data_IF_365524759099
#
_entry.id   IF_365524759099
#
_cell.length_a   1.000
_cell.length_b   1.000
_cell.length_c   1.000
_cell.angle_alpha   90.00
_cell.angle_beta   90.00
_cell.angle_gamma   90.00
#
_symmetry.space_group_name_H-M   'P 1'
#
loop_
_entity.id
_entity.type
_entity.pdbx_description
1 polymer ?
#
# COMPACT_ATOMS: atom_id res chain seq x y z
N UNK A 1 115.08 -16.65 -18.91
CA UNK A 1 114.00 -16.01 -19.91
C UNK A 1 112.48 -16.17 -19.41
N UNK A 2 111.68 -15.83 -19.61
CA UNK A 2 109.70 -15.72 -19.68
C UNK A 2 109.28 -15.46 -18.44
N UNK A 3 108.48 -14.81 -18.77
CA UNK A 3 107.28 -13.88 -17.81
C UNK A 3 105.61 -14.98 -18.37
N UNK A 4 104.89 -15.17 -17.74
CA UNK A 4 103.51 -15.08 -17.67
C UNK A 4 102.15 -15.84 -17.14
N UNK A 5 101.07 -15.47 -17.27
CA UNK A 5 100.86 -14.41 -15.79
C UNK A 5 99.59 -15.66 -15.09
N UNK A 6 99.09 -14.94 -13.35
CA UNK A 6 98.15 -15.96 -13.20
C UNK A 6 97.08 -15.19 -13.51
N UNK A 7 95.62 -15.96 -14.04
CA UNK A 7 94.59 -15.75 -14.60
C UNK A 7 93.82 -16.64 -13.54
N UNK A 8 93.39 -15.01 -12.57
CA UNK A 8 91.98 -15.06 -11.59
C UNK A 8 91.08 -15.78 -12.26
N UNK A 9 90.24 -17.10 -11.49
CA UNK A 9 89.06 -17.76 -11.78
C UNK A 9 88.09 -16.96 -10.71
N UNK A 10 87.20 -16.67 -11.51
CA UNK A 10 85.90 -16.61 -10.23
C UNK A 10 85.19 -17.51 -9.52
N UNK A 11 84.55 -17.41 -8.31
CA UNK A 11 84.25 -17.97 -7.66
C UNK A 11 83.11 -18.01 -7.88
N UNK A 12 82.49 -19.41 -8.20
CA UNK A 12 81.07 -19.29 -8.04
C UNK A 12 80.54 -20.11 -6.82
N UNK A 13 79.90 -18.67 -6.04
CA UNK A 13 79.00 -18.97 -4.96
C UNK A 13 77.62 -19.55 -5.11
N UNK A 14 78.26 -21.20 -4.62
CA UNK A 14 77.55 -22.41 -4.78
C UNK A 14 77.28 -22.65 -3.43
N UNK A 15 75.96 -22.04 -2.76
CA UNK A 15 75.78 -21.96 -1.52
C UNK A 15 74.26 -21.20 -0.93
N UNK A 16 73.44 -20.08 -1.83
CA UNK A 16 71.96 -19.75 -1.72
C UNK A 16 70.65 -20.61 -1.70
N UNK A 17 70.77 -21.90 -2.97
CA UNK A 17 69.34 -21.86 -3.51
C UNK A 17 69.00 -23.17 -2.98
N UNK A 18 69.75 -23.93 -2.11
CA UNK A 18 69.48 -24.80 -1.24
C UNK A 18 68.59 -25.08 -0.01
N UNK A 19 69.21 -23.91 0.63
CA UNK A 19 68.67 -23.36 1.65
C UNK A 19 67.32 -22.46 1.66
N UNK A 20 67.21 -21.96 0.54
CA UNK A 20 66.06 -21.49 -0.05
C UNK A 20 64.73 -22.09 -0.28
N UNK A 21 65.60 -23.21 -1.10
CA UNK A 21 64.04 -24.38 -1.29
C UNK A 21 63.71 -24.96 0.07
N UNK A 22 64.87 -24.86 1.27
CA UNK A 22 64.35 -25.73 2.30
C UNK A 22 63.47 -25.06 3.09
N UNK A 23 63.74 -23.37 3.10
CA UNK A 23 62.74 -22.58 3.88
C UNK A 23 61.18 -22.42 3.14
N UNK A 24 61.41 -22.44 1.96
CA UNK A 24 59.90 -22.77 1.19
C UNK A 24 59.29 -23.89 1.42
N UNK A 25 60.02 -24.91 1.84
CA UNK A 25 59.76 -25.99 1.62
C UNK A 25 59.15 -26.21 3.29
N UNK A 26 59.84 -25.71 4.57
CA UNK A 26 59.19 -25.54 5.56
C UNK A 26 58.18 -24.35 5.91
N UNK A 27 58.05 -23.44 5.26
CA UNK A 27 56.28 -22.46 4.89
C UNK A 27 55.43 -23.34 4.85
N UNK A 28 55.38 -24.02 3.67
CA UNK A 28 54.52 -25.13 3.21
C UNK A 28 54.12 -25.88 3.79
N UNK A 29 54.92 -26.87 5.19
CA UNK A 29 54.88 -27.66 5.65
C UNK A 29 53.31 -26.73 7.12
N UNK A 30 54.22 -25.39 7.58
CA UNK A 30 53.55 -24.62 8.34
C UNK A 30 51.93 -24.46 8.35
N UNK A 31 51.67 -23.83 7.12
CA UNK A 31 50.90 -23.58 5.93
C UNK A 31 49.55 -24.54 6.26
N UNK A 32 50.25 -26.10 5.76
CA UNK A 32 49.72 -27.33 5.70
C UNK A 32 49.01 -27.48 7.20
N UNK A 33 49.89 -27.44 8.50
CA UNK A 33 49.54 -28.31 9.39
C UNK A 33 48.50 -26.64 9.97
N UNK A 34 48.71 -25.63 9.92
CA UNK A 34 47.63 -24.70 10.40
C UNK A 34 46.28 -24.84 9.41
N UNK A 35 46.35 -24.98 8.23
CA UNK A 35 44.97 -25.44 7.41
C UNK A 35 44.74 -26.74 7.67
N UNK A 36 45.33 -27.72 8.95
CA UNK A 36 44.48 -29.04 8.53
C UNK A 36 44.13 -28.99 10.00
N UNK A 37 44.98 -27.99 11.13
CA UNK A 37 44.35 -27.66 12.41
C UNK A 37 42.76 -26.66 12.79
N UNK A 38 43.24 -25.69 11.50
CA UNK A 38 41.84 -24.85 11.48
C UNK A 38 40.43 -26.35 10.70
N UNK A 39 40.78 -26.81 10.20
CA UNK A 39 39.57 -27.50 9.58
C UNK A 39 39.18 -28.94 10.92
N UNK A 40 40.37 -29.31 11.21
CA UNK A 40 39.71 -29.95 12.99
C UNK A 40 39.37 -28.91 13.58
N UNK A 41 39.26 -28.13 13.83
CA UNK A 41 38.50 -27.25 14.78
C UNK A 41 37.13 -27.08 13.96
N UNK A 42 36.76 -26.83 13.20
CA UNK A 42 35.64 -26.74 12.45
C UNK A 42 34.96 -27.91 12.84
N UNK A 43 35.65 -29.06 12.59
CA UNK A 43 35.36 -30.06 12.16
C UNK A 43 34.33 -30.35 13.56
N UNK A 44 35.23 -30.04 14.89
CA UNK A 44 35.11 -30.07 16.49
C UNK A 44 33.67 -29.22 16.80
N UNK A 45 34.04 -28.11 16.31
CA UNK A 45 32.54 -27.25 16.09
C UNK A 45 31.34 -26.81 15.21
N UNK A 46 30.88 -28.35 14.82
CA UNK A 46 30.04 -27.99 14.10
C UNK A 46 29.02 -26.97 13.88
N UNK A 47 28.77 -26.58 15.24
CA UNK A 47 27.51 -25.56 15.61
C UNK A 47 27.62 -24.04 15.15
N UNK A 48 28.76 -23.88 14.56
CA UNK A 48 29.78 -22.47 14.13
C UNK A 48 28.89 -22.57 12.72
N UNK A 49 28.88 -23.64 11.91
CA UNK A 49 27.75 -23.49 10.90
C UNK A 49 26.26 -24.07 10.95
N UNK A 50 26.55 -24.68 11.94
CA UNK A 50 24.85 -25.41 12.14
C UNK A 50 23.76 -23.77 12.51
N UNK A 51 24.47 -23.00 13.53
CA UNK A 51 23.82 -21.69 14.01
C UNK A 51 23.10 -21.15 12.83
N UNK A 52 24.56 -20.52 12.60
CA UNK A 52 23.79 -19.32 11.19
C UNK A 52 22.63 -20.28 10.00
N UNK A 53 23.19 -21.48 9.73
CA UNK A 53 21.66 -22.39 8.72
C UNK A 53 20.34 -22.25 9.25
N UNK A 54 20.48 -22.58 10.84
CA UNK A 54 19.40 -22.48 11.53
C UNK A 54 18.92 -20.92 11.65
N UNK A 55 19.07 -19.99 11.78
CA UNK A 55 19.22 -18.84 11.80
C UNK A 55 18.09 -18.22 10.68
N UNK A 56 19.25 -18.27 9.55
CA UNK A 56 18.46 -18.17 8.00
C UNK A 56 17.52 -19.32 7.71
N UNK A 57 17.38 -20.05 7.80
CA UNK A 57 16.11 -21.57 7.72
C UNK A 57 14.76 -20.31 8.49
N UNK A 58 15.40 -20.39 9.77
CA UNK A 58 13.89 -19.57 10.82
C UNK A 58 13.12 -18.57 10.04
N UNK A 59 14.85 -17.35 9.71
CA UNK A 59 13.98 -16.26 9.61
C UNK A 59 13.18 -16.44 8.06
N UNK A 60 14.16 -17.03 7.38
CA UNK A 60 13.06 -17.79 5.96
C UNK A 60 11.29 -18.14 6.21
N UNK A 61 10.92 -18.77 7.21
CA UNK A 61 9.96 -19.57 7.61
C UNK A 61 8.96 -18.71 7.88
N UNK A 62 9.70 -17.63 9.07
CA UNK A 62 8.97 -16.32 9.67
C UNK A 62 8.44 -15.76 8.73
N UNK A 63 9.54 -14.94 7.54
CA UNK A 63 9.44 -14.25 6.81
C UNK A 63 7.82 -15.05 5.63
N UNK A 64 7.88 -16.03 4.86
CA UNK A 64 7.10 -16.78 4.50
C UNK A 64 5.63 -16.99 5.07
N UNK A 65 5.84 -17.12 6.47
CA UNK A 65 4.40 -17.02 7.31
C UNK A 65 3.85 -15.74 7.20
N UNK A 66 4.30 -14.68 7.71
CA UNK A 66 4.03 -13.51 7.87
C UNK A 66 3.35 -12.81 6.45
N UNK A 67 3.84 -12.99 5.26
CA UNK A 67 3.53 -12.80 4.00
C UNK A 67 2.24 -13.54 4.12
N UNK A 68 2.06 -14.93 4.10
CA UNK A 68 1.32 -15.79 3.65
C UNK A 68 -0.04 -15.25 4.46
N UNK A 69 0.03 -15.23 5.46
CA UNK A 69 -1.18 -14.04 6.78
C UNK A 69 -1.09 -12.65 6.35
N UNK A 70 -0.49 -11.80 5.87
CA UNK A 70 -0.73 -10.25 4.56
C UNK A 70 -2.06 -10.97 3.70
N UNK A 71 -1.14 -12.06 3.13
CA UNK A 71 -2.01 -12.06 2.01
C UNK A 71 -3.35 -13.06 1.88
N UNK A 72 -3.58 -13.70 3.64
CA UNK A 72 -4.92 -14.63 3.35
C UNK A 72 -5.89 -13.46 4.11
N UNK A 73 -5.40 -12.46 4.83
CA UNK A 73 -6.27 -11.17 5.14
C UNK A 73 -6.70 -10.22 4.22
N UNK A 74 -5.94 -9.96 3.36
CA UNK A 74 -6.32 -9.45 1.69
C UNK A 74 -7.04 -9.96 1.30
N UNK A 75 -7.15 -11.03 0.96
CA UNK A 75 -7.78 -12.22 0.54
C UNK A 75 -9.04 -12.13 0.52
N UNK A 76 -9.21 -12.16 1.76
CA UNK A 76 -10.91 -11.99 2.79
C UNK A 76 -11.47 -10.64 2.49
N UNK A 77 -10.20 -10.09 2.84
CA UNK A 77 -10.98 -8.25 2.57
C UNK A 77 -11.50 -8.70 1.41
N UNK A 78 -10.68 -8.87 0.03
CA UNK A 78 -11.55 -8.46 -0.97
C UNK A 78 -12.78 -9.59 -1.70
N UNK A 79 -12.31 -10.73 -1.19
CA UNK A 79 -13.53 -11.54 -0.94
C UNK A 79 -14.62 -10.87 -0.15
N UNK A 80 -14.80 -10.32 0.75
CA UNK A 80 -15.85 -9.37 1.75
C UNK A 80 -16.49 -7.82 1.07
N UNK A 81 -15.35 -7.50 -0.08
CA UNK A 81 -15.71 -6.25 -0.35
C UNK A 81 -16.44 -6.57 -2.06
N UNK A 82 -15.98 -7.87 -2.44
CA UNK A 82 -16.93 -8.04 -3.64
C UNK A 82 -18.09 -8.72 -3.08
N UNK A 83 -18.63 -9.43 -2.56
CA UNK A 83 -19.86 -9.87 -1.75
C UNK A 83 -20.55 -8.44 -1.51
N UNK A 84 -19.96 -7.62 -1.23
CA UNK A 84 -20.31 -6.04 -0.37
C UNK A 84 -21.27 -5.53 -1.48
N UNK A 85 -20.50 -5.38 -2.67
CA UNK A 85 -19.97 -5.00 -3.87
C UNK A 85 -21.40 -5.13 -5.29
N UNK A 86 -21.36 -6.80 -4.67
CA UNK A 86 -22.86 -7.14 -5.86
C UNK A 86 -24.15 -7.09 -5.10
N UNK A 87 -23.73 -7.30 -3.54
CA UNK A 87 -25.24 -6.69 -2.46
C UNK A 87 -25.59 -5.43 -3.38
N UNK A 88 -24.51 -4.61 -3.18
CA UNK A 88 -24.99 -2.90 -3.79
C UNK A 88 -25.61 -3.09 -5.24
N UNK A 89 -25.05 -3.85 -6.29
CA UNK A 89 -25.55 -3.84 -7.33
C UNK A 89 -27.11 -4.32 -7.79
N UNK A 90 -27.49 -5.11 -6.87
CA UNK A 90 -28.71 -5.66 -6.19
C UNK A 90 -29.72 -4.83 -6.14
N UNK A 91 -29.58 -3.85 -5.54
CA UNK A 91 -30.32 -2.71 -4.80
C UNK A 91 -30.86 -1.93 -5.72
N UNK A 92 -32.13 -1.59 -5.50
CA UNK A 92 -33.13 -0.57 -5.98
C UNK A 92 -32.11 1.11 -6.04
N UNK A 93 -32.36 1.70 -6.59
CA UNK A 93 -32.22 3.31 -6.31
C UNK A 93 -32.25 3.60 -4.99
N UNK A 94 -33.32 3.88 -4.34
CA UNK A 94 -34.06 4.17 -3.47
C UNK A 94 -33.48 3.55 -2.19
N UNK A 95 -33.18 1.80 -2.07
CA UNK A 95 -32.84 1.26 -0.92
C UNK A 95 -30.99 1.66 -1.27
N UNK A 96 -30.69 1.68 -2.32
CA UNK A 96 -29.17 2.57 -2.41
C UNK A 96 -28.68 3.99 -1.84
N UNK A 97 -29.63 4.19 -1.52
CA UNK A 97 -29.55 5.73 -1.04
C UNK A 97 -30.25 5.66 0.81
N UNK A 98 -30.73 4.92 0.61
CA UNK A 98 -30.55 4.31 2.31
C UNK A 98 -29.47 3.80 2.54
N UNK A 99 -28.65 2.61 2.00
CA UNK A 99 -27.67 2.23 2.14
C UNK A 99 -26.76 3.63 2.36
N UNK A 100 -26.23 4.35 1.31
CA UNK A 100 -25.60 6.11 1.92
C UNK A 100 -25.74 6.44 3.15
N UNK A 101 -27.06 6.87 3.21
CA UNK A 101 -27.53 7.12 4.25
C UNK A 101 -26.96 6.76 5.89
N UNK A 102 -27.49 5.07 5.69
CA UNK A 102 -27.09 4.46 7.29
C UNK A 102 -25.81 4.35 7.30
N UNK A 103 -24.42 4.72 6.51
CA UNK A 103 -23.43 4.38 6.29
C UNK A 103 -22.91 5.93 7.11
N UNK A 104 -23.64 6.74 6.54
CA UNK A 104 -23.05 8.03 6.99
C UNK A 104 -23.86 8.24 8.81
N UNK A 105 -24.55 7.51 9.06
CA UNK A 105 -25.09 7.01 10.55
C UNK A 105 -24.05 6.73 11.02
N UNK A 106 -23.66 5.63 10.75
CA UNK A 106 -22.82 4.64 11.17
C UNK A 106 -21.44 5.04 11.57
N UNK A 107 -21.11 6.16 10.52
CA UNK A 107 -19.77 6.98 10.87
C UNK A 107 -20.01 8.28 11.94
N UNK A 108 -21.22 8.57 12.19
CA UNK A 108 -21.24 9.15 13.55
C UNK A 108 -22.38 10.40 12.89
N UNK A 109 -22.81 10.52 11.69
CA UNK A 109 -23.78 11.58 11.37
C UNK A 109 -25.35 11.25 11.25
N UNK A 110 -25.81 11.47 12.62
CA UNK A 110 -26.76 11.48 13.47
C UNK A 110 -27.90 11.54 12.61
N UNK A 111 -27.58 12.67 11.93
CA UNK A 111 -28.93 13.90 11.32
C UNK A 111 -29.09 13.19 10.19
N UNK A 112 -28.21 12.51 9.56
CA UNK A 112 -28.36 11.49 8.09
C UNK A 112 -29.44 10.92 7.85
N UNK A 113 -29.96 11.41 6.50
CA UNK A 113 -31.09 11.65 5.74
C UNK A 113 -31.14 11.46 4.60
N UNK A 114 -32.23 10.47 3.56
CA UNK A 114 -32.19 10.23 2.10
C UNK A 114 -33.45 11.37 2.03
N UNK A 115 -32.91 12.12 0.66
CA UNK A 115 -34.06 13.69 0.52
C UNK A 115 -34.05 13.01 -1.23
N UNK A 116 -34.13 12.22 -1.81
CA UNK A 116 -33.82 11.98 -3.13
C UNK A 116 -35.32 11.69 -3.03
N UNK A 117 -35.71 12.08 -4.60
CA UNK A 117 -37.11 12.05 -4.91
C UNK A 117 -37.54 13.31 -5.99
N UNK A 118 -39.26 13.58 -6.62
CA UNK A 118 -39.21 14.36 -7.56
C UNK A 118 -38.88 15.81 -6.74
N UNK A 119 -38.28 16.80 -7.12
CA UNK A 119 -37.59 17.58 -7.17
C UNK A 119 -36.38 18.24 -6.20
N UNK A 120 -36.01 16.95 -5.63
CA UNK A 120 -34.65 17.52 -4.76
C UNK A 120 -33.48 17.85 -5.53
N UNK A 121 -33.24 18.50 -6.65
CA UNK A 121 -32.43 19.37 -7.22
C UNK A 121 -31.29 18.79 -6.97
N UNK A 122 -30.97 17.21 -7.39
CA UNK A 122 -29.95 16.67 -6.91
C UNK A 122 -28.80 16.13 -6.13
N UNK A 123 -29.70 16.14 -4.61
CA UNK A 123 -29.01 15.72 -3.36
C UNK A 123 -30.12 14.36 -2.80
N UNK A 124 -29.27 13.53 -3.00
CA UNK A 124 -30.04 11.97 -2.38
C UNK A 124 -30.13 11.53 -0.84
N UNK A 125 -28.94 12.20 -0.66
CA UNK A 125 -28.54 12.34 0.91
C UNK A 125 -27.73 13.13 1.47
N UNK A 126 -28.47 13.74 2.71
CA UNK A 126 -27.61 14.79 3.21
C UNK A 126 -27.05 14.46 4.83
N UNK A 127 -26.15 14.69 5.25
CA UNK A 127 -25.31 14.85 6.72
C UNK A 127 -25.06 15.66 7.25
N UNK A 128 -24.48 15.87 8.35
CA UNK A 128 -23.44 16.62 8.91
C UNK A 128 -22.93 16.08 9.75
N UNK A 129 -21.69 15.97 9.70
CA UNK A 129 -20.67 14.71 10.17
C UNK A 129 -19.75 15.80 11.53
N UNK A 130 -19.47 14.87 12.56
CA UNK A 130 -18.77 14.78 13.56
C UNK A 130 -18.12 16.24 14.04
N UNK A 131 -17.26 16.53 12.76
CA UNK A 131 -16.87 18.33 12.81
C UNK A 131 -17.79 19.55 12.61
N UNK A 132 -19.12 19.61 11.88
CA UNK A 132 -20.02 20.15 11.66
C UNK A 132 -19.79 20.60 10.52
N UNK A 133 -19.25 19.86 9.08
CA UNK A 133 -19.22 19.90 7.65
C UNK A 133 -20.62 19.14 7.33
N UNK A 134 -21.59 20.23 6.46
CA UNK A 134 -22.45 19.92 5.66
C UNK A 134 -22.10 19.17 4.71
N UNK A 135 -22.47 17.19 4.47
CA UNK A 135 -22.62 16.55 3.44
C UNK A 135 -23.81 16.63 2.69
N UNK A 136 -23.05 16.79 1.14
CA UNK A 136 -24.55 16.81 0.13
C UNK A 136 -24.53 15.64 -1.01
N UNK A 137 -24.71 14.89 -0.89
CA UNK A 137 -24.41 13.64 -1.73
C UNK A 137 -25.35 13.24 -2.67
N UNK A 138 -25.11 13.27 -4.27
CA UNK A 138 -25.78 12.60 -5.13
C UNK A 138 -25.37 11.01 -4.90
N UNK A 139 -26.53 10.40 -5.23
CA UNK A 139 -26.21 8.75 -5.24
C UNK A 139 -26.69 8.61 -7.06
N UNK A 140 -25.92 7.60 -8.03
CA UNK A 140 -25.96 7.42 -9.31
C UNK A 140 -25.74 5.26 -9.09
N UNK A 141 -26.99 5.44 -8.72
CA UNK A 141 -26.99 3.71 -8.96
C UNK A 141 -26.89 3.39 -10.86
N UNK A 142 -26.58 2.09 -11.06
CA UNK A 142 -25.92 1.72 -11.79
C UNK A 142 -26.11 -0.23 -12.00
N UNK A 143 -27.47 -0.60 -12.51
CA UNK A 143 -27.38 -2.02 -12.92
C UNK A 143 -26.33 -2.96 -13.23
N UNK A 144 -26.28 -2.53 -13.71
CA UNK A 144 -24.75 -3.44 -14.34
C UNK A 144 -23.46 -2.65 -13.63
N UNK A 145 -23.26 -2.08 -12.88
CA UNK A 145 -22.13 -1.80 -12.27
C UNK A 145 -20.89 -1.21 -13.48
N UNK A 146 -19.82 -2.37 -12.67
CA UNK A 146 -18.74 -1.63 -13.69
C UNK A 146 -19.12 -1.29 -15.06
N UNK A 147 -20.00 -2.66 -15.78
CA UNK A 147 -19.87 -2.53 -17.22
C UNK A 147 -21.37 -1.67 -17.92
N UNK A 148 -21.39 -1.23 -17.01
CA UNK A 148 -22.85 0.31 -16.66
C UNK A 148 -22.45 1.27 -17.48
N UNK A 149 -23.32 2.34 -17.78
CA UNK A 149 -22.76 3.93 -18.03
C UNK A 149 -21.92 4.42 -17.08
N UNK A 150 -20.85 5.04 -17.59
CA UNK A 150 -20.25 5.82 -16.49
C UNK A 150 -21.05 6.91 -16.13
N UNK A 151 -20.95 7.45 -15.17
CA UNK A 151 -21.60 8.54 -14.73
C UNK A 151 -20.83 10.16 -15.40
N UNK A 152 -21.48 10.94 -16.02
CA UNK A 152 -20.80 11.85 -16.83
C UNK A 152 -21.41 13.29 -16.36
N UNK A 153 -20.35 14.28 -16.81
CA UNK A 153 -20.36 15.82 -16.62
C UNK A 153 -21.77 16.26 -16.53
N UNK A 154 -23.08 15.73 -17.08
CA UNK A 154 -24.21 16.40 -16.52
C UNK A 154 -24.45 16.40 -15.10
N UNK A 155 -24.41 14.80 -15.29
CA UNK A 155 -24.45 14.55 -13.33
C UNK A 155 -23.95 15.52 -12.42
N UNK A 156 -22.51 15.99 -12.32
CA UNK A 156 -21.81 16.81 -11.65
C UNK A 156 -22.08 18.21 -11.78
N UNK A 157 -22.49 18.79 -12.97
CA UNK A 157 -23.03 20.05 -13.21
C UNK A 157 -24.44 20.10 -12.53
N UNK A 158 -24.85 19.51 -12.50
CA UNK A 158 -26.55 19.34 -12.01
C UNK A 158 -25.84 19.68 -10.14
N UNK A 159 -25.32 18.82 -9.58
CA UNK A 159 -25.21 18.28 -8.18
C UNK A 159 -24.23 20.16 -7.63
N UNK A 160 -23.42 20.51 -8.80
CA UNK A 160 -22.30 21.73 -8.29
C UNK A 160 -23.49 22.67 -8.51
N UNK A 161 -24.51 22.91 -9.46
CA UNK A 161 -25.44 24.32 -9.33
C UNK A 161 -26.68 23.96 -8.18
N UNK A 162 -26.60 23.09 -7.21
CA UNK A 162 -27.65 22.74 -6.92
C UNK A 162 -27.05 22.78 -4.76
N UNK A 163 -26.22 21.90 -4.72
CA UNK A 163 -25.34 21.59 -3.85
C UNK A 163 -25.21 22.33 -2.56
N UNK A 164 -24.48 23.77 -2.96
CA UNK A 164 -24.37 24.71 -2.44
C UNK A 164 -25.02 25.30 -1.36
N UNK A 165 -25.53 26.13 -3.50
CA UNK A 165 -26.45 27.00 -3.16
C UNK A 165 -28.23 26.88 -2.87
N UNK A 166 -28.39 25.88 -2.90
CA UNK A 166 -29.78 25.29 -2.44
C UNK A 166 -29.67 24.12 -1.00
N UNK A 167 -28.58 23.52 -1.28
CA UNK A 167 -28.63 22.90 -0.11
C UNK A 167 -27.16 23.12 1.49
N UNK A 168 -26.95 24.29 0.74
CA UNK A 168 -25.72 24.56 1.87
C UNK A 168 -24.29 23.98 2.40
N UNK A 169 -24.50 22.91 0.83
CA UNK A 169 -23.00 21.89 1.41
C UNK A 169 -21.88 22.16 1.45
N UNK A 170 -21.03 21.84 2.62
CA UNK A 170 -19.82 22.57 2.58
C UNK A 170 -18.67 21.19 1.43
N UNK A 171 -19.51 20.11 1.84
CA UNK A 171 -19.03 18.46 0.81
C UNK A 171 -19.98 18.31 -0.09
N UNK A 172 -19.44 18.33 -1.08
CA UNK A 172 -20.08 17.90 -2.36
C UNK A 172 -19.51 16.56 -2.84
N UNK A 173 -20.71 15.60 -3.07
CA UNK A 173 -19.88 14.17 -3.27
C UNK A 173 -20.60 13.81 -3.96
N UNK A 174 -20.60 13.24 -5.92
CA UNK A 174 -20.72 12.20 -6.51
C UNK A 174 -20.42 10.66 -5.99
N UNK A 175 -21.57 9.89 -5.88
CA UNK A 175 -21.78 8.24 -5.42
C UNK A 175 -22.21 7.52 -6.47
N UNK A 176 -21.27 6.68 -6.75
CA UNK A 176 -22.00 5.32 -7.99
C UNK A 176 -21.25 4.07 -7.14
N UNK A 177 -22.31 3.04 -7.46
CA UNK A 177 -22.02 1.56 -7.45
C UNK A 177 -21.10 1.38 -8.66
N UNK A 178 -20.71 2.16 -9.72
CA UNK A 178 -20.35 2.14 -11.05
C UNK A 178 -18.88 2.79 -10.97
N UNK A 179 -18.75 3.89 -12.57
CA UNK A 179 -17.87 4.26 -12.67
C UNK A 179 -17.72 5.60 -13.24
N UNK A 180 -17.24 6.87 -12.90
CA UNK A 180 -17.12 8.15 -13.62
C UNK A 180 -16.34 7.97 -15.07
N UNK A 181 -16.56 8.82 -15.79
CA UNK A 181 -16.15 9.35 -17.22
C UNK A 181 -15.25 9.93 -17.29
N UNK A 182 -14.38 10.36 -17.65
CA UNK A 182 -12.71 10.79 -18.01
C UNK A 182 -13.42 12.39 -18.04
N UNK A 183 -13.99 12.85 -18.28
CA UNK A 183 -14.18 14.42 -18.80
C UNK A 183 -14.87 14.76 -16.91
N UNK A 184 -15.78 13.64 -16.60
CA UNK A 184 -16.59 14.09 -14.95
C UNK A 184 -15.46 14.25 -13.93
N UNK A 185 -14.19 13.33 -14.09
CA UNK A 185 -13.01 13.30 -13.60
C UNK A 185 -12.25 14.26 -12.97
N UNK A 186 -12.45 14.87 -14.78
CA UNK A 186 -11.76 16.27 -14.94
C UNK A 186 -12.05 18.09 -13.96
N UNK A 187 -13.48 17.80 -14.74
CA UNK A 187 -15.02 18.40 -14.06
C UNK A 187 -14.75 18.66 -12.53
N UNK A 188 -15.07 17.62 -11.91
CA UNK A 188 -15.10 17.27 -10.42
C UNK A 188 -13.63 17.59 -9.76
N UNK A 189 -12.66 17.56 -10.26
CA UNK A 189 -11.82 18.11 -9.93
C UNK A 189 -11.38 19.82 -9.77
N UNK A 190 -11.65 20.82 -11.07
CA UNK A 190 -12.07 21.88 -10.97
C UNK A 190 -12.77 22.56 -10.15
N UNK A 191 -13.83 21.73 -9.65
CA UNK A 191 -15.25 22.74 -8.75
C UNK A 191 -15.14 22.17 -7.74
N UNK A 192 -14.17 21.39 -7.08
CA UNK A 192 -13.90 20.77 -5.87
C UNK A 192 -15.13 19.95 -5.29
N UNK A 193 -15.16 19.25 -6.19
CA UNK A 193 -16.28 17.65 -5.91
C UNK A 193 -15.62 16.40 -5.99
N UNK A 194 -16.09 15.83 -4.41
CA UNK A 194 -15.61 14.64 -4.39
C UNK A 194 -16.16 13.62 -5.20
N UNK A 195 -15.44 12.67 -5.42
CA UNK A 195 -16.07 11.17 -5.86
C UNK A 195 -15.69 9.72 -5.31
N UNK A 196 -17.13 9.16 -5.63
CA UNK A 196 -16.83 8.26 -4.70
C UNK A 196 -17.08 6.94 -5.35
N UNK A 197 -16.40 6.11 -6.27
CA UNK A 197 -17.06 5.43 -6.90
C UNK A 197 -16.78 4.08 -6.67
N UNK A 198 -17.35 2.93 -7.03
CA UNK A 198 -17.48 1.68 -6.29
C UNK A 198 -16.20 1.21 -5.97
N UNK A 199 -15.03 1.55 -6.50
CA UNK A 199 -13.98 0.78 -4.97
C UNK A 199 -13.74 1.35 -3.89
N UNK A 200 -14.09 3.24 -4.13
CA UNK A 200 -14.08 3.77 -3.03
C UNK A 200 -15.59 3.23 -1.96
N UNK A 201 -16.58 3.56 -2.32
CA UNK A 201 -17.83 3.02 -1.73
C UNK A 201 -17.40 1.30 -1.16
N UNK A 202 -16.87 0.38 -2.28
CA UNK A 202 -16.84 -1.06 -1.32
C UNK A 202 -15.89 -0.94 0.09
N UNK A 203 -14.91 0.15 -0.23
CA UNK A 203 -13.46 0.23 0.89
C UNK A 203 -14.64 1.10 1.95
N UNK A 204 -15.53 1.95 1.75
CA UNK A 204 -16.23 2.72 3.00
C UNK A 204 -17.11 1.81 3.59
N UNK A 205 -17.50 0.89 2.83
CA UNK A 205 -19.06 0.02 3.19
C UNK A 205 -18.66 -1.46 4.61
N UNK A 206 -16.96 -1.69 3.60
CA UNK A 206 -16.66 -3.17 4.29
C UNK A 206 -15.82 -2.82 5.74
N UNK A 207 -15.27 -1.07 6.03
CA UNK A 207 -14.62 -0.98 6.90
C UNK A 207 -15.15 -0.12 7.80
N UNK A 208 -14.71 0.10 9.30
CA UNK A 208 -14.64 1.15 10.22
C UNK A 208 -14.23 2.51 9.90
N UNK A 209 -13.63 2.67 8.72
CA UNK A 209 -12.98 4.30 8.42
C UNK A 209 -14.06 4.86 8.27
N UNK A 210 -14.61 5.99 8.65
CA UNK A 210 -15.31 7.21 7.91
C UNK A 210 -15.17 7.84 6.67
N UNK A 211 -16.16 7.96 6.15
CA UNK A 211 -16.18 8.53 4.03
C UNK A 211 -15.01 10.08 4.28
N UNK A 212 -15.04 10.69 5.60
CA UNK A 212 -13.76 11.71 5.14
C UNK A 212 -12.55 11.18 5.54
N UNK A 213 -12.26 10.35 5.74
CA UNK A 213 -10.64 10.13 5.78
C UNK A 213 -9.98 9.29 5.03
N UNK A 214 -11.09 8.42 3.73
CA UNK A 214 -11.06 8.25 2.85
C UNK A 214 -10.78 9.10 1.67
N UNK A 215 -11.74 9.81 1.79
CA UNK A 215 -11.66 11.14 0.34
C UNK A 215 -10.55 12.47 0.90
N UNK A 216 -9.91 12.96 0.15
CA UNK A 216 -8.52 13.54 -0.06
C UNK A 216 -9.04 15.40 -0.09
N UNK A 217 -8.44 16.19 0.46
CA UNK A 217 -8.60 17.70 0.71
C UNK A 217 -10.34 18.32 1.27
N UNK A 218 -10.55 17.78 2.34
CA UNK A 218 -12.02 18.07 2.89
C UNK A 218 -11.64 19.62 3.13
N UNK A 219 -12.84 20.59 3.27
CA UNK A 219 -13.00 21.57 4.00
C UNK A 219 -12.59 21.13 5.37
N UNK A 220 -12.33 22.07 6.18
CA UNK A 220 -11.64 22.19 7.72
C UNK A 220 -13.09 22.24 8.52
N UNK A 221 -13.13 21.40 9.29
CA UNK A 221 -14.48 21.65 10.15
C UNK A 221 -15.04 22.96 10.69
N UNK A 222 -16.17 23.15 10.64
CA UNK A 222 -17.05 24.34 11.24
C UNK A 222 -16.54 24.68 12.22
N UNK A 223 -15.98 25.90 12.82
CA UNK A 223 -15.85 26.04 14.52
C UNK A 223 -17.58 25.93 14.92
N UNK A 224 -17.02 25.18 16.33
CA UNK A 224 -18.63 24.96 16.91
C UNK A 224 -18.86 26.70 17.36
N UNK A 225 -20.14 27.00 16.93
CA UNK A 225 -20.27 28.38 17.20
C UNK A 225 -21.11 27.94 18.90
N UNK A 226 -19.72 27.87 19.54
CA UNK A 226 -20.46 28.05 21.36
C UNK A 226 -20.90 29.73 21.55
N UNK A 227 -22.19 29.87 20.75
CA UNK A 227 -22.86 30.55 21.41
C UNK A 227 -23.85 30.44 23.29
N UNK A 228 -22.84 30.98 24.26
CA UNK A 228 -23.74 31.24 25.55
C UNK A 228 -24.79 32.09 25.63
#
# INVERSE_FOLDING_TARGET
MSRRPSRRRPSKKRGSNGQFLLMLGLIGVVIQGLLAATLSWVAEHPWILALPILVVAGAGTAFVLLRREAARRERVRVQGLRYLVEHLDGLHHTQFEYAVRDLMRRDGCQDARQVGGSGDNGADVKATDPFGRRWVIQCKHRKAGWAGSAVGTPDLQKLNGTGRQIHGGDVLVMLTNGRFSRPALGFARSQHLHLVDRNLLAQWAAGSTPLWELLRAIPPPRRSTTLS
#
